data_IF_311100317703
#
_entry.id   IF_311100317703
#
_cell.length_a   1.000
_cell.length_b   1.000
_cell.length_c   1.000
_cell.angle_alpha   90.00
_cell.angle_beta   90.00
_cell.angle_gamma   90.00
#
_symmetry.space_group_name_H-M   'P 1'
#
loop_
_entity.id
_entity.type
_entity.pdbx_description
1 polymer ?
#
# COMPACT_ATOMS: atom_id res chain seq x y z
N UNK A 1 10.50 19.47 10.03
CA UNK A 1 10.46 19.06 8.70
C UNK A 1 9.33 18.08 9.12
N UNK A 2 8.30 18.07 8.62
CA UNK A 2 7.34 17.28 8.92
C UNK A 2 7.66 15.74 8.21
N UNK A 3 7.40 14.79 9.28
CA UNK A 3 7.38 13.71 8.17
C UNK A 3 5.69 13.25 8.09
N UNK A 4 6.03 12.55 6.71
CA UNK A 4 4.96 12.05 5.60
C UNK A 4 4.69 10.54 5.62
N UNK A 5 3.79 10.05 6.49
CA UNK A 5 3.61 8.66 6.98
C UNK A 5 2.24 8.69 5.66
N UNK A 6 2.59 7.31 4.77
CA UNK A 6 1.31 6.47 4.59
C UNK A 6 1.24 5.38 4.78
N UNK A 7 -0.86 5.01 4.53
CA UNK A 7 -0.85 4.05 4.76
C UNK A 7 -0.98 2.84 3.41
N UNK A 8 -0.17 2.12 3.77
CA UNK A 8 -0.27 0.93 3.07
C UNK A 8 -0.26 -0.48 2.99
N UNK A 9 -0.62 -0.96 1.87
CA UNK A 9 -0.90 -2.24 2.53
C UNK A 9 0.69 -3.22 2.92
N UNK A 10 0.66 -3.64 4.24
CA UNK A 10 1.40 -4.72 4.48
C UNK A 10 1.73 -6.34 4.18
N UNK A 11 0.56 -6.86 4.29
CA UNK A 11 0.33 -8.17 4.22
C UNK A 11 -1.55 -8.34 3.46
N UNK A 12 -1.13 -9.52 2.88
CA UNK A 12 -2.79 -10.00 2.94
C UNK A 12 -2.45 -11.57 2.30
N UNK A 13 -3.42 -12.15 2.93
CA UNK A 13 -4.24 -13.36 2.83
C UNK A 13 -5.18 -13.65 1.38
N UNK A 14 -4.58 -14.04 0.02
CA UNK A 14 -5.56 -13.78 -0.71
C UNK A 14 -6.44 -15.29 -1.26
N UNK A 15 -7.81 -14.98 -1.25
CA UNK A 15 -9.14 -16.24 -1.29
C UNK A 15 -8.45 -16.94 -0.32
N UNK A 16 -8.43 -16.88 0.69
CA UNK A 16 -9.62 -18.16 1.84
C UNK A 16 -10.48 -18.42 2.25
N UNK A 17 -10.89 -19.91 2.14
CA UNK A 17 -12.08 -20.02 2.20
C UNK A 17 -12.64 -20.24 3.88
N UNK A 18 -13.88 -19.49 4.25
CA UNK A 18 -14.07 -19.53 5.07
C UNK A 18 -14.67 -20.70 5.59
N UNK A 19 -14.35 -21.52 6.88
CA UNK A 19 -14.25 -22.32 7.30
C UNK A 19 -15.25 -22.81 8.44
N UNK A 20 -15.85 -21.59 9.18
CA UNK A 20 -16.59 -21.01 9.96
C UNK A 20 -17.06 -20.05 10.29
N UNK A 21 -18.27 -19.85 10.74
CA UNK A 21 -19.13 -18.86 11.26
C UNK A 21 -19.73 -19.09 12.23
N UNK A 22 -19.22 -18.25 13.27
CA UNK A 22 -20.26 -18.63 14.86
C UNK A 22 -20.73 -17.52 15.36
N UNK A 23 -22.07 -16.71 15.56
CA UNK A 23 -22.07 -15.67 15.78
C UNK A 23 -22.33 -15.35 17.19
N UNK A 24 -22.29 -16.35 18.69
CA UNK A 24 -21.80 -16.85 19.36
C UNK A 24 -20.95 -16.80 20.39
N UNK A 25 -19.69 -16.69 19.49
CA UNK A 25 -18.45 -17.01 19.78
C UNK A 25 -17.79 -14.99 20.20
N UNK A 26 -16.79 -15.03 20.81
CA UNK A 26 -16.12 -13.66 21.08
C UNK A 26 -15.51 -13.58 19.98
N UNK A 27 -15.61 -12.28 19.58
CA UNK A 27 -15.95 -11.47 18.30
C UNK A 27 -14.56 -10.98 17.56
N UNK A 28 -14.11 -11.79 16.28
CA UNK A 28 -13.24 -10.98 14.98
C UNK A 28 -12.95 -11.94 14.58
N UNK A 29 -11.77 -12.73 13.69
CA UNK A 29 -11.43 -13.19 12.68
C UNK A 29 -10.58 -14.35 13.10
N UNK A 30 -10.63 -15.40 13.83
CA UNK A 30 -9.60 -16.66 13.71
C UNK A 30 -9.23 -17.10 12.55
N UNK A 31 -7.93 -16.97 12.30
CA UNK A 31 -6.61 -17.60 11.15
C UNK A 31 -5.92 -18.30 11.64
N UNK A 32 -5.61 -19.51 11.13
CA UNK A 32 -4.89 -20.34 11.18
C UNK A 32 -3.17 -19.92 11.36
N UNK A 33 -2.30 -20.12 11.87
CA UNK A 33 -1.17 -19.31 12.28
C UNK A 33 -0.29 -19.57 11.04
N UNK A 34 -0.01 -20.62 10.97
CA UNK A 34 0.99 -21.02 9.20
C UNK A 34 0.36 -19.48 8.42
N UNK A 35 -0.72 -19.32 8.25
CA UNK A 35 -1.11 -18.17 7.22
C UNK A 35 -1.08 -16.76 7.65
N UNK A 36 -1.04 -16.71 9.67
CA UNK A 36 -0.90 -15.50 9.46
C UNK A 36 1.12 -15.20 9.77
N UNK A 37 1.68 -16.12 9.96
CA UNK A 37 3.08 -16.49 10.11
C UNK A 37 3.83 -15.66 8.29
N UNK A 38 3.11 -16.43 7.25
CA UNK A 38 3.53 -16.55 5.96
C UNK A 38 2.82 -14.57 5.31
N UNK A 39 1.84 -14.25 6.02
CA UNK A 39 1.71 -12.89 5.17
C UNK A 39 2.15 -11.92 6.72
N UNK A 40 2.76 -12.38 7.28
CA UNK A 40 3.63 -11.22 8.51
C UNK A 40 2.40 -10.83 9.43
N UNK A 41 1.18 -11.29 9.62
CA UNK A 41 0.08 -10.89 10.49
C UNK A 41 0.26 -11.50 11.91
N UNK A 42 0.50 -10.37 12.78
CA UNK A 42 0.06 -10.67 14.40
C UNK A 42 -1.24 -10.80 15.11
N UNK A 43 -1.30 -11.56 15.87
CA UNK A 43 -3.03 -12.14 16.52
C UNK A 43 -3.08 -10.30 17.31
N UNK A 44 -3.98 -10.02 16.96
CA UNK A 44 -4.21 -8.59 17.80
C UNK A 44 -4.63 -7.68 16.15
N UNK A 45 -3.72 -7.79 15.14
CA UNK A 45 -3.26 -6.80 14.50
C UNK A 45 -5.14 -6.97 13.44
N UNK A 46 -4.80 -5.16 13.19
CA UNK A 46 -6.20 -4.84 12.41
C UNK A 46 -5.99 -5.00 11.05
N UNK A 47 -7.23 -6.10 10.81
CA UNK A 47 -7.31 -6.22 9.29
C UNK A 47 -8.37 -5.85 8.72
N UNK A 48 -8.45 -5.55 7.31
CA UNK A 48 -9.63 -5.41 6.06
C UNK A 48 -10.41 -6.51 5.68
N UNK A 49 -11.28 -7.70 6.34
CA UNK A 49 -12.33 -8.53 5.65
C UNK A 49 -13.08 -8.46 4.47
N UNK A 50 -12.45 -8.31 3.05
CA UNK A 50 -13.29 -8.34 1.96
C UNK A 50 -13.90 -9.90 1.16
N UNK A 51 -15.23 -9.88 1.24
CA UNK A 51 -15.70 -11.24 0.71
C UNK A 51 -15.97 -10.90 -0.66
N UNK A 52 -15.37 -11.93 -1.45
CA UNK A 52 -15.39 -12.02 -2.84
C UNK A 52 -16.39 -12.94 -3.28
N UNK A 53 -17.72 -13.33 -2.35
CA UNK A 53 -18.77 -14.10 -3.14
C UNK A 53 -20.01 -13.01 -2.80
N UNK A 54 -19.60 -12.08 -1.56
CA UNK A 54 -21.02 -11.48 -1.63
C UNK A 54 -20.57 -9.50 -1.61
N UNK A 55 -19.03 -9.65 -1.43
CA UNK A 55 -19.40 -8.25 -1.83
C UNK A 55 -18.91 -7.37 -0.53
N UNK A 56 -19.24 -8.11 0.86
CA UNK A 56 -19.25 -7.50 2.28
C UNK A 56 -17.78 -6.77 1.96
N UNK A 57 -17.49 -6.15 3.66
CA UNK A 57 -16.34 -5.62 3.57
C UNK A 57 -17.03 -4.91 4.96
N UNK A 58 -15.53 -5.50 6.14
CA UNK A 58 -15.28 -5.18 7.69
C UNK A 58 -14.19 -4.98 7.75
N UNK A 59 -14.09 -3.97 9.01
CA UNK A 59 -12.67 -4.50 9.52
C UNK A 59 -12.62 -4.36 10.68
N UNK A 60 -11.58 -5.69 11.19
CA UNK A 60 -11.65 -6.56 12.53
C UNK A 60 -10.05 -6.43 13.05
N UNK A 61 -10.12 -7.49 14.05
CA UNK A 61 -8.25 -8.00 14.21
C UNK A 61 -8.06 -9.62 14.19
N UNK A 62 -7.33 -9.69 14.45
CA UNK A 62 -7.28 -11.11 14.22
C UNK A 62 -6.42 -12.25 15.11
N UNK A 63 -7.24 -13.30 15.49
CA UNK A 63 -7.25 -14.34 16.31
C UNK A 63 -6.40 -15.14 15.96
N UNK A 64 -5.44 -15.82 16.44
CA UNK A 64 -4.52 -17.19 16.06
C UNK A 64 -5.06 -18.07 15.97
N UNK A 65 -5.08 -18.94 15.18
CA UNK A 65 -5.79 -20.43 15.37
C UNK A 65 -5.34 -21.64 15.37
N UNK A 66 -5.38 -23.03 15.59
CA UNK A 66 -4.35 -23.95 15.38
C UNK A 66 -3.92 -23.89 14.00
N UNK A 67 -2.26 -24.03 14.06
CA UNK A 67 -1.30 -24.11 13.34
C UNK A 67 -1.41 -25.31 11.95
N UNK A 68 -1.58 -24.73 10.59
CA UNK A 68 -1.74 -25.90 10.04
C UNK A 68 -3.33 -26.56 9.84
N UNK A 69 -4.27 -25.69 10.28
CA UNK A 69 -5.93 -26.36 10.07
C UNK A 69 -6.36 -26.10 9.21
N UNK A 70 -6.01 -24.63 8.36
CA UNK A 70 -6.66 -24.44 7.12
C UNK A 70 -7.74 -23.35 8.21
N UNK A 71 -7.68 -23.37 9.11
CA UNK A 71 -8.65 -22.66 9.80
C UNK A 71 -9.27 -20.67 9.01
N UNK A 72 -10.16 -20.12 8.96
CA UNK A 72 -11.00 -19.13 8.72
C UNK A 72 -12.23 -19.01 9.92
N UNK A 73 -12.44 -18.45 10.80
CA UNK A 73 -13.63 -18.69 11.42
C UNK A 73 -14.13 -17.14 11.57
N UNK A 74 -15.39 -16.70 11.37
CA UNK A 74 -15.84 -15.20 11.66
C UNK A 74 -16.38 -15.53 12.49
N UNK A 75 -16.06 -14.33 13.49
CA UNK A 75 -16.58 -14.78 15.11
C UNK A 75 -18.12 -13.24 14.97
N UNK A 76 -18.67 -13.56 15.92
CA UNK A 76 -19.81 -12.37 16.57
C UNK A 76 -20.58 -11.59 15.53
N UNK A 77 -20.67 -10.08 15.13
CA UNK A 77 -21.42 -9.93 14.65
C UNK A 77 -20.96 -9.66 12.84
N UNK A 78 -19.80 -10.22 12.86
CA UNK A 78 -19.34 -10.71 11.43
C UNK A 78 -19.99 -11.48 10.60
N UNK A 79 -20.50 -12.71 11.24
CA UNK A 79 -21.42 -14.06 10.97
C UNK A 79 -22.53 -13.73 10.44
N UNK A 80 -22.84 -12.66 10.06
CA UNK A 80 -23.93 -11.98 9.95
C UNK A 80 -23.61 -11.64 8.37
N UNK A 81 -22.48 -11.36 7.90
CA UNK A 81 -22.31 -10.50 6.71
C UNK A 81 -21.85 -11.81 5.47
N UNK A 82 -20.86 -12.71 6.68
CA UNK A 82 -19.53 -13.57 5.94
C UNK A 82 -19.97 -15.01 6.03
N UNK A 83 -20.01 -16.35 5.18
CA UNK A 83 -20.96 -17.54 5.89
C UNK A 83 -19.49 -18.44 5.62
N UNK A 84 -19.73 -19.63 6.28
CA UNK A 84 -18.74 -20.78 5.41
C UNK A 84 -19.00 -20.89 4.33
N UNK A 85 -17.95 -21.24 3.51
CA UNK A 85 -17.64 -21.18 2.32
C UNK A 85 -17.69 -19.84 1.45
N UNK A 86 -17.55 -19.07 1.65
CA UNK A 86 -17.33 -17.67 1.33
C UNK A 86 -15.71 -17.67 1.17
N UNK A 87 -15.23 -17.08 -0.22
CA UNK A 87 -13.95 -16.78 -0.57
C UNK A 87 -13.96 -14.98 -0.33
N UNK A 88 -12.82 -15.17 0.63
CA UNK A 88 -12.26 -13.92 1.56
C UNK A 88 -11.00 -13.57 1.11
N UNK A 89 -10.61 -11.82 1.36
CA UNK A 89 -9.18 -12.02 1.31
C UNK A 89 -9.44 -10.99 2.97
N UNK A 90 -7.89 -11.26 3.16
CA UNK A 90 -7.47 -10.45 4.43
C UNK A 90 -6.30 -9.44 4.11
N UNK A 91 -6.43 -8.60 4.51
CA UNK A 91 -5.25 -7.19 4.06
C UNK A 91 -5.27 -6.75 5.34
N UNK A 92 -3.84 -6.50 5.76
CA UNK A 92 -3.39 -5.52 6.91
C UNK A 92 -2.91 -4.11 6.43
N UNK A 93 -2.74 -3.19 6.83
CA UNK A 93 -2.45 -1.75 6.31
C UNK A 93 -1.18 -1.64 7.59
N UNK A 94 -0.22 -0.86 6.89
CA UNK A 94 0.75 -0.08 7.95
C UNK A 94 1.06 0.93 7.61
N UNK A 95 1.32 2.13 8.98
CA UNK A 95 1.89 3.35 8.78
C UNK A 95 3.05 3.29 8.33
N UNK A 96 3.57 3.80 6.80
CA UNK A 96 5.06 3.63 6.44
C UNK A 96 5.31 5.05 6.75
N UNK A 97 6.70 5.77 6.58
CA UNK A 97 7.23 7.12 6.56
C UNK A 97 7.52 6.83 4.58
N UNK A 98 7.19 7.92 4.44
CA UNK A 98 7.30 8.36 2.34
C UNK A 98 8.56 7.26 2.51
N UNK A 99 9.63 7.49 2.90
CA UNK A 99 10.99 6.75 2.45
C UNK A 99 10.59 5.17 2.16
N UNK A 100 10.60 4.70 3.54
CA UNK A 100 10.28 3.11 3.51
C UNK A 100 8.52 2.73 2.61
N UNK A 101 7.28 3.42 2.72
CA UNK A 101 6.65 3.25 1.35
C UNK A 101 6.73 3.30 -0.14
N UNK A 102 7.77 3.62 -0.63
CA UNK A 102 8.77 3.29 -1.76
C UNK A 102 9.36 2.24 -1.98
N UNK A 103 10.03 1.83 -1.43
CA UNK A 103 10.75 0.20 -1.32
C UNK A 103 10.24 -0.57 -0.64
N UNK A 104 9.14 -0.67 0.37
CA UNK A 104 8.89 -1.78 0.97
C UNK A 104 7.78 -2.96 0.00
N UNK A 105 7.94 -3.56 0.27
CA UNK A 105 7.43 -5.04 -0.06
C UNK A 105 6.53 -5.62 0.72
N UNK A 106 5.22 -5.50 0.36
CA UNK A 106 4.88 -6.50 1.27
C UNK A 106 4.40 -8.22 1.52
N UNK A 107 3.61 -8.77 2.30
CA UNK A 107 3.60 -10.06 2.32
C UNK A 107 2.71 -10.47 1.96
N UNK A 108 2.47 -11.24 0.47
CA UNK A 108 1.34 -11.61 -0.31
C UNK A 108 1.14 -13.10 -0.56
N UNK A 109 0.07 -14.03 0.32
CA UNK A 109 0.05 -15.42 0.43
C UNK A 109 -1.30 -15.61 -0.36
N UNK A 110 -1.16 -16.28 -1.34
CA UNK A 110 -1.90 -17.37 -2.05
C UNK A 110 -2.59 -18.48 -1.60
N UNK A 111 -3.63 -19.17 -1.30
CA UNK A 111 -3.91 -20.18 -1.02
C UNK A 111 -5.50 -20.99 -2.12
N UNK A 112 -4.92 -22.73 -1.76
CA UNK A 112 -5.97 -23.21 -2.39
C UNK A 112 -7.22 -23.01 -1.62
N UNK A 113 -8.36 -24.01 -2.37
CA UNK A 113 -10.07 -23.91 -1.81
C UNK A 113 -10.14 -24.34 -0.40
N UNK A 114 -9.08 -25.23 0.37
CA UNK A 114 -8.59 -25.85 1.56
C UNK A 114 -8.05 -24.84 2.43
N UNK A 115 -7.34 -23.57 2.23
CA UNK A 115 -6.13 -22.46 2.78
C UNK A 115 -5.19 -22.84 2.65
N UNK A 116 -4.78 -24.36 2.18
CA UNK A 116 -3.30 -24.04 2.01
C UNK A 116 -2.34 -23.63 1.36
N UNK A 117 -1.50 -22.88 1.57
CA UNK A 117 -0.15 -22.07 0.86
C UNK A 117 -0.01 -22.38 -0.57
N UNK A 118 -0.33 -22.00 -1.18
CA UNK A 118 0.04 -22.22 -2.59
C UNK A 118 1.82 -21.58 -3.24
N UNK A 119 1.21 -20.23 -2.82
CA UNK A 119 2.29 -19.46 -3.09
C UNK A 119 2.77 -17.72 -2.04
N UNK A 120 4.22 -17.85 -1.99
CA UNK A 120 4.22 -16.58 -1.62
C UNK A 120 4.92 -15.40 -2.08
N UNK A 121 4.33 -14.61 -2.22
CA UNK A 121 5.29 -13.35 -2.93
C UNK A 121 4.93 -11.84 -2.27
N UNK A 122 5.86 -11.13 -3.14
CA UNK A 122 5.66 -9.56 -2.81
C UNK A 122 4.95 -8.54 -3.64
N UNK A 123 4.57 -9.64 -4.73
CA UNK A 123 3.34 -8.33 -5.66
C UNK A 123 2.08 -8.56 -5.76
N UNK A 124 1.31 -7.41 -5.48
CA UNK A 124 0.02 -7.58 -5.05
C UNK A 124 -1.45 -7.90 -6.18
N UNK A 125 -0.52 -7.82 -7.27
CA UNK A 125 -1.48 -8.19 -8.56
C UNK A 125 -1.11 -9.32 -9.45
N UNK A 126 -0.09 -10.16 -9.21
CA UNK A 126 0.17 -11.32 -9.83
C UNK A 126 -0.30 -12.35 -8.85
N UNK A 127 -0.71 -13.28 -10.14
CA UNK A 127 -1.22 -14.76 -9.45
C UNK A 127 -0.29 -15.38 -10.52
N UNK A 128 0.17 -16.99 -10.17
CA UNK A 128 0.52 -18.09 -10.28
C UNK A 128 0.00 -18.46 -11.87
N UNK A 129 0.38 -19.29 -13.14
CA UNK A 129 -0.27 -19.37 -14.30
C UNK A 129 -1.35 -20.68 -14.12
N UNK A 130 -0.53 -21.32 -12.82
CA UNK A 130 -1.20 -22.64 -12.57
C UNK A 130 -2.58 -22.41 -11.99
N UNK A 131 -2.64 -21.39 -11.26
CA UNK A 131 -3.68 -20.50 -10.28
C UNK A 131 -5.09 -20.12 -11.40
N UNK A 132 -4.55 -19.23 -12.51
CA UNK A 132 -5.41 -18.66 -13.49
C UNK A 132 -6.04 -19.58 -14.25
N UNK A 133 -5.69 -20.76 -14.92
CA UNK A 133 -6.05 -22.00 -15.40
C UNK A 133 -7.02 -22.94 -14.66
N UNK A 134 -6.72 -22.87 -13.19
CA UNK A 134 -7.66 -23.37 -11.87
C UNK A 134 -9.00 -22.29 -11.34
N UNK A 135 -8.51 -21.16 -10.97
CA UNK A 135 -9.81 -20.16 -10.36
C UNK A 135 -10.05 -19.12 -11.83
N UNK A 136 -9.34 -18.81 -12.90
CA UNK A 136 -10.09 -18.18 -13.50
C UNK A 136 -9.82 -16.79 -13.29
N UNK A 137 -8.74 -16.71 -12.44
CA UNK A 137 -8.18 -15.07 -11.91
C UNK A 137 -7.21 -14.77 -13.12
N UNK A 138 -7.03 -13.42 -12.88
CA UNK A 138 -6.04 -12.91 -13.99
C UNK A 138 -5.26 -12.11 -13.33
N UNK A 139 -4.09 -11.55 -13.76
CA UNK A 139 -2.78 -10.81 -13.26
C UNK A 139 -3.41 -9.56 -13.48
N UNK A 140 -3.31 -8.02 -13.05
CA UNK A 140 -3.91 -7.21 -12.71
C UNK A 140 -3.16 -5.90 -12.55
N UNK A 141 -2.73 -5.13 -13.26
CA UNK A 141 -1.59 -3.92 -13.77
C UNK A 141 -0.73 -4.64 -14.24
N UNK A 142 0.81 -3.70 -13.99
CA UNK A 142 1.88 -4.05 -14.36
C UNK A 142 2.97 -4.70 -12.75
N UNK A 143 4.20 -5.76 -13.33
CA UNK A 143 4.82 -6.27 -12.15
C UNK A 143 5.19 -5.28 -11.13
N UNK A 144 4.49 -5.29 -9.67
CA UNK A 144 4.65 -4.54 -8.96
C UNK A 144 6.03 -3.41 -8.78
N UNK A 145 7.13 -3.78 -9.42
CA UNK A 145 8.27 -3.26 -9.60
C UNK A 145 8.43 -2.38 -10.59
N UNK A 146 7.62 -2.61 -11.73
CA UNK A 146 7.41 -1.65 -13.23
C UNK A 146 6.43 -0.55 -12.87
N UNK A 147 5.35 -0.99 -11.95
CA UNK A 147 4.25 0.13 -11.18
C UNK A 147 5.25 1.03 -10.08
N UNK A 148 6.20 0.40 -9.82
CA UNK A 148 7.09 1.54 -8.59
C UNK A 148 7.72 2.53 -9.62
N UNK A 149 7.99 2.35 -10.72
CA UNK A 149 8.86 2.99 -11.57
C UNK A 149 8.10 3.87 -12.54
N UNK A 150 7.02 3.20 -12.58
CA UNK A 150 5.96 4.52 -13.19
C UNK A 150 5.79 5.19 -12.86
N UNK A 151 5.61 5.43 -11.07
CA UNK A 151 5.34 6.82 -10.48
C UNK A 151 6.09 7.29 -9.79
N UNK A 152 7.82 6.81 -9.86
CA UNK A 152 8.79 7.32 -8.73
C UNK A 152 8.80 8.92 -9.81
N UNK A 153 8.90 10.15 -9.48
CA UNK A 153 8.96 10.74 -9.79
C UNK A 153 10.62 11.25 -9.99
N UNK A 154 10.49 11.23 -11.55
CA UNK A 154 12.22 11.84 -11.77
C UNK A 154 12.91 13.35 -10.35
N UNK A 155 13.71 12.94 -10.37
CA UNK A 155 14.61 13.76 -9.02
C UNK A 155 14.05 15.19 -9.21
N UNK A 156 12.90 15.53 -8.35
CA UNK A 156 13.11 17.39 -7.42
C UNK A 156 13.13 17.29 -5.68
N UNK A 157 14.65 16.80 -5.31
CA UNK A 157 14.60 17.63 -4.19
C UNK A 157 14.60 18.83 -4.21
N UNK A 158 14.36 19.57 -2.91
CA UNK A 158 14.66 21.29 -2.48
C UNK A 158 16.24 20.88 -2.20
N UNK A 159 17.02 21.84 -2.96
CA UNK A 159 18.42 21.74 -2.68
C UNK A 159 18.92 21.90 -1.26
N UNK A 160 20.11 21.02 -0.86
CA UNK A 160 20.83 21.48 -0.36
C UNK A 160 21.69 22.09 -0.37
N UNK A 161 21.88 23.65 -0.73
CA UNK A 161 22.48 24.83 -0.72
C UNK A 161 23.90 24.64 0.26
N UNK A 162 24.74 23.70 -0.23
CA UNK A 162 25.92 23.90 0.54
C UNK A 162 26.54 25.47 0.64
N UNK A 163 26.88 25.36 2.11
CA UNK A 163 26.86 27.31 2.46
C UNK A 163 28.42 27.93 1.44
N UNK A 164 27.57 28.82 1.01
CA UNK A 164 28.86 30.43 0.35
C UNK A 164 29.46 30.80 1.83
N UNK A 165 30.38 30.49 2.03
CA UNK A 165 31.38 31.33 2.95
C UNK A 165 31.42 32.79 3.23
N UNK A 166 30.96 33.51 4.03
CA UNK A 166 31.06 34.99 4.29
C UNK A 166 32.85 35.11 4.43
N UNK A 167 33.47 35.39 3.54
CA UNK A 167 34.72 35.79 3.88
C UNK A 167 34.90 37.27 3.39
N UNK A 168 35.19 38.25 3.87
CA UNK A 168 34.90 39.65 3.78
C UNK A 168 36.17 40.17 2.70
N UNK A 169 35.49 40.87 2.02
CA UNK A 169 36.51 41.66 1.36
C UNK A 169 36.28 43.57 0.86
N UNK A 170 37.09 44.06 1.52
CA UNK A 170 36.78 45.51 1.35
C UNK A 170 36.25 46.25 0.38
N UNK A 171 35.12 47.40 0.31
CA UNK A 171 34.97 48.39 -0.92
C UNK A 171 36.76 49.18 -1.45
N UNK A 172 36.82 49.02 -2.55
CA UNK A 172 37.67 50.32 -2.64
C UNK A 172 36.53 51.33 -3.97
N UNK A 173 36.28 52.49 -3.48
CA UNK A 173 35.45 53.43 -4.02
C UNK A 173 35.97 53.57 -5.89
N UNK A 174 35.49 53.99 -7.01
CA UNK A 174 35.01 55.05 -8.02
C UNK A 174 33.83 55.20 -8.45
N UNK A 175 33.22 56.08 -8.59
CA UNK A 175 33.56 57.49 -9.20
C UNK A 175 32.49 57.55 -10.75
N UNK A 176 31.75 57.74 -10.50
CA UNK A 176 31.10 58.92 -11.28
C UNK A 176 30.74 58.69 -13.16
N UNK A 177 29.96 59.13 -13.85
CA UNK A 177 29.14 59.45 -14.85
C UNK A 177 29.05 58.53 -15.83
N UNK A 178 28.06 58.43 -16.75
CA UNK A 178 26.58 59.54 -16.56
C UNK A 178 25.90 59.04 -18.14
N UNK A 179 24.59 59.28 -17.83
CA UNK A 179 24.23 59.74 -19.24
C UNK A 179 23.14 58.78 -20.39
N UNK A 180 22.16 58.95 -20.49
CA UNK A 180 21.72 58.88 -22.00
C UNK A 180 20.36 57.50 -22.15
N UNK A 181 19.59 57.56 -21.72
CA UNK A 181 18.54 58.04 -22.46
C UNK A 181 17.80 57.04 -23.27
N UNK A 182 16.74 55.88 -23.26
CA UNK A 182 15.56 57.00 -23.84
C UNK A 182 14.53 55.61 -23.85
N UNK A 183 13.09 55.66 -23.10
CA UNK A 183 12.18 55.08 -22.88
C UNK A 183 11.16 55.64 -23.92
N UNK A 184 10.39 55.27 -25.03
CA UNK A 184 8.76 55.49 -25.46
C UNK A 184 8.42 54.69 -26.00
N UNK A 185 7.56 53.62 -26.62
CA UNK A 185 6.93 54.18 -25.37
C UNK A 185 4.95 54.30 -26.94
N UNK A 186 4.66 52.73 -27.70
CA UNK A 186 3.79 52.92 -28.35
C UNK A 186 3.07 51.58 -28.23
N UNK A 187 2.52 50.89 -27.54
CA UNK A 187 1.67 49.94 -27.84
C UNK A 187 0.32 50.53 -28.10
N UNK A 188 -0.78 50.22 -29.54
CA UNK A 188 -1.67 50.36 -29.68
C UNK A 188 -2.98 48.88 -30.28
N UNK A 189 -3.68 49.22 -29.26
CA UNK A 189 -5.10 48.20 -29.09
C UNK A 189 -5.45 48.12 -30.33
N UNK A 190 -6.41 47.40 -29.82
CA UNK A 190 -7.77 46.76 -30.64
C UNK A 190 -7.78 45.45 -31.61
N UNK A 191 -8.81 44.60 -31.89
CA UNK A 191 -9.07 43.92 -33.10
C UNK A 191 -9.31 42.72 -33.14
N UNK A 192 -10.51 41.79 -31.88
CA UNK A 192 -11.20 41.79 -32.44
C UNK A 192 -11.26 40.94 -34.17
#
# INVERSE_FOLDING_TARGET
MTSLLRPMMIGKIHRATVTQADLHYVGSITVDAHLLAAADLLPGQQVDVVDVTNGARLTTYVIAGEAGSGQICINGAAAHLVHPGDVVILIAYGMLSDAEARTYEPHVVLVDAENRIMDTGHDPGTVPESWTAASGLHPSGVPFDQGRSLVERDGAGPGDGAGAAHDGAEHPVRSDLGSGASDAGRDAGAGR
#
